data_IF_286191939628
#
_entry.id   IF_286191939628
#
_cell.length_a   1.000
_cell.length_b   1.000
_cell.length_c   1.000
_cell.angle_alpha   90.00
_cell.angle_beta   90.00
_cell.angle_gamma   90.00
#
_symmetry.space_group_name_H-M   'P 1'
#
loop_
_entity.id
_entity.type
_entity.pdbx_description
1 polymer ?
#
# COMPACT_ATOMS: atom_id res chain seq x y z
N UNK A 1 23.89 -18.16 8.09
CA UNK A 1 23.31 -18.34 8.59
C UNK A 1 21.90 -19.58 8.20
N UNK A 2 20.93 -19.45 8.95
CA UNK A 2 19.93 -20.88 8.81
C UNK A 2 18.91 -19.68 8.09
N UNK A 3 18.03 -20.11 6.83
CA UNK A 3 17.33 -19.72 6.29
C UNK A 3 15.95 -19.23 7.29
N UNK A 4 15.55 -19.94 7.96
CA UNK A 4 14.44 -19.90 9.04
C UNK A 4 15.07 -18.11 9.96
N UNK A 5 16.67 -18.05 10.54
CA UNK A 5 17.03 -16.95 10.85
C UNK A 5 16.98 -15.55 10.16
N UNK A 6 17.48 -15.97 8.86
CA UNK A 6 16.80 -15.01 7.71
C UNK A 6 15.96 -14.29 7.44
N UNK A 7 14.69 -15.17 7.65
CA UNK A 7 13.50 -14.73 7.23
C UNK A 7 13.37 -13.65 8.45
N UNK A 8 13.37 -14.45 9.83
CA UNK A 8 13.09 -13.56 10.74
C UNK A 8 13.42 -12.22 11.47
N UNK A 9 14.99 -11.96 10.42
CA UNK A 9 15.76 -10.85 10.33
C UNK A 9 15.02 -9.97 9.67
N UNK A 10 14.95 -10.22 8.18
CA UNK A 10 14.17 -9.49 7.11
C UNK A 10 12.62 -8.69 7.60
N UNK A 11 12.10 -10.05 8.01
CA UNK A 11 10.70 -9.76 8.63
C UNK A 11 10.86 -8.36 9.95
N UNK A 12 11.84 -8.80 10.66
CA UNK A 12 11.70 -7.15 11.79
C UNK A 12 12.18 -6.10 11.69
N UNK A 13 13.24 -6.06 10.40
CA UNK A 13 13.58 -5.43 9.61
C UNK A 13 12.43 -4.30 8.71
N UNK A 14 11.55 -5.20 7.76
CA UNK A 14 10.33 -4.45 7.73
C UNK A 14 9.35 -3.88 8.56
N UNK A 15 8.82 -5.11 9.57
CA UNK A 15 8.10 -4.23 10.68
C UNK A 15 8.90 -3.26 10.93
N UNK A 16 9.90 -2.92 11.16
CA UNK A 16 10.59 -1.59 12.04
C UNK A 16 10.82 -0.10 10.73
N UNK A 17 10.69 -0.67 9.69
CA UNK A 17 10.41 0.30 8.33
C UNK A 17 9.30 0.70 8.05
N UNK A 18 8.03 -0.27 8.68
CA UNK A 18 7.01 0.50 7.86
C UNK A 18 6.45 0.91 9.20
N UNK A 19 6.82 0.58 10.27
CA UNK A 19 6.96 1.63 11.50
C UNK A 19 7.06 3.19 11.36
N UNK A 20 8.19 3.08 11.05
CA UNK A 20 8.92 4.60 11.11
C UNK A 20 8.56 4.94 9.77
N UNK A 21 7.33 4.41 8.71
CA UNK A 21 7.45 5.14 7.49
C UNK A 21 6.05 5.56 7.81
N UNK A 22 5.05 4.63 8.62
CA UNK A 22 3.95 5.67 8.95
C UNK A 22 3.97 6.94 10.32
N UNK A 23 5.36 7.00 10.80
CA UNK A 23 5.41 8.63 11.57
C UNK A 23 5.73 9.87 10.28
N UNK A 24 6.00 9.35 8.96
CA UNK A 24 6.60 10.79 7.82
C UNK A 24 4.50 10.64 7.58
N UNK A 25 5.04 11.83 7.49
CA UNK A 25 3.53 13.39 7.59
C UNK A 25 2.77 12.76 6.24
N UNK A 26 3.72 12.51 4.89
CA UNK A 26 3.19 12.13 3.85
C UNK A 26 2.71 10.64 3.96
N UNK A 27 3.23 9.96 4.32
CA UNK A 27 2.50 8.58 4.12
C UNK A 27 1.10 8.50 4.90
N UNK A 28 1.81 9.76 6.02
CA UNK A 28 0.17 9.35 7.39
C UNK A 28 -1.12 9.85 6.36
N UNK A 29 -0.59 11.45 5.63
CA UNK A 29 -1.90 11.79 4.79
C UNK A 29 -2.29 11.30 3.84
N UNK A 30 -1.18 10.03 2.96
CA UNK A 30 -1.91 9.07 1.83
C UNK A 30 -3.02 8.39 2.44
N UNK A 31 -2.26 7.81 3.94
CA UNK A 31 -3.36 6.65 4.53
C UNK A 31 -4.45 6.93 5.06
N UNK A 32 -4.46 8.26 5.27
CA UNK A 32 -5.41 8.87 5.89
C UNK A 32 -6.90 9.33 4.80
N UNK A 33 -6.05 9.86 3.54
CA UNK A 33 -6.91 10.05 2.21
C UNK A 33 -7.77 8.67 1.92
N UNK A 34 -6.69 7.92 2.03
CA UNK A 34 -7.61 6.02 1.45
C UNK A 34 -8.86 6.05 2.74
N UNK A 35 -8.63 6.33 3.64
CA UNK A 35 -9.62 5.69 4.65
C UNK A 35 -10.80 6.62 4.66
N UNK A 36 -10.71 8.30 4.15
CA UNK A 36 -11.04 8.58 4.13
C UNK A 36 -12.80 8.37 3.18
N UNK A 37 -11.91 8.18 1.81
CA UNK A 37 -12.64 7.68 0.79
C UNK A 37 -13.31 6.57 0.73
N UNK A 38 -12.62 5.16 1.21
CA UNK A 38 -13.52 4.19 1.76
C UNK A 38 -14.95 4.54 2.17
N UNK A 39 -14.45 5.27 3.36
CA UNK A 39 -15.71 5.63 4.12
C UNK A 39 -16.81 6.03 3.03
N UNK A 40 -16.16 7.66 2.38
CA UNK A 40 -17.01 8.06 1.05
C UNK A 40 -17.95 6.98 0.48
N UNK A 41 -17.10 5.89 0.04
CA UNK A 41 -17.66 5.16 -0.82
C UNK A 41 -18.84 3.87 -0.35
N UNK A 42 -18.31 3.59 0.99
CA UNK A 42 -19.25 2.53 2.14
C UNK A 42 -20.79 3.60 1.98
N UNK A 43 -20.58 5.15 2.82
CA UNK A 43 -21.93 5.25 2.90
C UNK A 43 -22.24 6.23 1.37
N UNK A 44 -22.33 5.82 0.38
CA UNK A 44 -22.94 6.21 -1.01
C UNK A 44 -22.75 7.47 -1.44
N UNK A 45 -21.63 8.49 -0.70
CA UNK A 45 -21.13 9.82 -0.77
C UNK A 45 -20.59 10.09 -2.45
N UNK A 46 -20.04 9.40 -2.65
CA UNK A 46 -19.56 9.19 -3.79
C UNK A 46 -20.44 8.02 -4.84
N UNK A 47 -21.01 8.33 -5.97
CA UNK A 47 -21.60 7.29 -7.08
C UNK A 47 -20.01 7.06 -8.37
N UNK A 48 -19.81 6.09 -7.76
CA UNK A 48 -19.33 5.75 -8.86
C UNK A 48 -19.96 4.64 -10.07
N UNK A 49 -19.93 5.70 -10.83
CA UNK A 49 -20.90 4.83 -12.09
C UNK A 49 -20.26 4.00 -12.69
N UNK A 50 -21.19 2.76 -12.88
CA UNK A 50 -20.28 1.79 -14.10
C UNK A 50 -19.63 0.70 -13.11
N UNK A 51 -18.61 -0.16 -13.60
CA UNK A 51 -18.08 -1.24 -13.35
C UNK A 51 -16.64 -0.47 -12.15
N UNK A 52 -16.27 -1.09 -11.07
CA UNK A 52 -15.31 -0.48 -10.52
C UNK A 52 -14.21 -0.75 -10.88
N UNK A 53 -13.83 -1.16 -11.31
CA UNK A 53 -12.58 -1.34 -12.99
C UNK A 53 -11.74 -0.51 -13.25
N UNK A 54 -12.75 0.64 -13.28
CA UNK A 54 -12.61 2.20 -13.90
C UNK A 54 -12.12 3.11 -12.75
N UNK A 55 -12.05 2.80 -11.57
CA UNK A 55 -11.54 3.69 -10.44
C UNK A 55 -9.91 3.51 -10.63
N UNK A 56 -9.41 4.66 -11.04
CA UNK A 56 -8.04 4.78 -11.22
C UNK A 56 -7.85 5.70 -10.09
N UNK A 57 -8.09 6.09 -9.19
CA UNK A 57 -7.88 7.20 -7.77
C UNK A 57 -7.17 6.73 -6.75
N UNK A 58 -7.65 5.07 -6.72
CA UNK A 58 -7.30 4.18 -5.13
C UNK A 58 -5.74 3.76 -6.35
N UNK A 59 -5.39 3.52 -7.31
CA UNK A 59 -4.47 3.44 -8.06
C UNK A 59 -3.24 4.38 -8.13
N UNK A 60 -3.83 5.60 -8.50
CA UNK A 60 -2.70 6.97 -8.21
C UNK A 60 -2.12 6.94 -6.80
N UNK A 61 -3.10 6.74 -5.88
CA UNK A 61 -2.63 6.86 -4.03
C UNK A 61 -2.07 5.39 -3.77
N UNK A 62 -2.01 4.65 -4.32
CA UNK A 62 -0.84 3.45 -3.99
C UNK A 62 0.64 3.35 -4.83
N UNK A 63 0.33 4.12 -6.06
CA UNK A 63 1.67 4.35 -6.65
C UNK A 63 2.18 5.73 -6.27
N UNK A 64 1.72 6.49 -5.90
CA UNK A 64 1.99 7.30 -5.01
C UNK A 64 2.96 7.33 -3.47
N UNK A 65 2.25 6.27 -2.81
CA UNK A 65 2.99 5.83 -1.55
C UNK A 65 3.63 5.53 -2.21
N UNK A 66 4.12 4.17 -2.86
CA UNK A 66 5.22 3.03 -3.17
C UNK A 66 6.71 4.04 -4.10
N UNK A 67 6.08 5.10 -5.15
CA UNK A 67 7.39 5.78 -5.38
C UNK A 67 7.85 6.53 -4.49
N UNK A 68 7.04 7.29 -3.52
CA UNK A 68 7.53 8.24 -2.56
C UNK A 68 8.52 7.51 -1.48
N UNK A 69 8.53 6.48 -1.09
CA UNK A 69 9.15 5.66 -0.30
C UNK A 69 10.50 4.99 -0.69
N UNK A 70 9.99 4.22 -2.05
CA UNK A 70 10.91 3.39 -2.48
C UNK A 70 11.28 4.22 -3.95
N UNK A 71 11.17 5.00 -4.41
CA UNK A 71 11.48 5.21 -5.73
C UNK A 71 10.69 4.53 -6.78
N UNK A 72 11.33 4.86 -7.63
CA UNK A 72 10.49 4.37 -9.64
C UNK A 72 10.63 2.77 -9.86
N UNK A 73 11.51 2.43 -8.58
CA UNK A 73 11.95 0.92 -8.94
C UNK A 73 10.50 -0.04 -8.01
N UNK A 74 10.03 0.63 -7.05
CA UNK A 74 8.85 0.57 -5.91
C UNK A 74 7.73 -0.24 -7.26
N UNK A 75 7.72 0.94 -7.78
CA UNK A 75 6.44 0.50 -9.20
C UNK A 75 6.52 -1.08 -9.25
N UNK A 76 6.95 -1.65 -9.88
CA UNK A 76 7.18 -3.04 -10.26
C UNK A 76 6.96 -4.04 -9.20
N UNK A 77 6.96 -3.68 -8.02
CA UNK A 77 6.87 -4.35 -6.99
C UNK A 77 5.11 -4.27 -6.20
N UNK A 78 4.80 -3.11 -6.95
CA UNK A 78 3.79 -2.10 -6.64
C UNK A 78 2.56 -3.15 -7.42
N UNK A 79 2.35 -2.84 -8.42
CA UNK A 79 1.77 -3.95 -9.81
C UNK A 79 1.83 -5.60 -9.65
N UNK A 80 2.75 -5.64 -9.38
CA UNK A 80 2.41 -7.38 -8.27
C UNK A 80 1.41 -7.54 -7.70
N UNK A 81 1.46 -7.24 -6.77
CA UNK A 81 0.91 -6.58 -5.38
C UNK A 81 -0.52 -6.58 -5.30
N UNK A 82 -0.89 -5.38 -5.84
CA UNK A 82 -2.30 -5.10 -6.90
C UNK A 82 -2.78 -5.79 -7.22
N UNK A 83 -2.39 -6.48 -8.44
CA UNK A 83 -2.78 -7.70 -9.07
C UNK A 83 -3.43 -9.15 -8.31
N UNK A 84 -2.30 -9.13 -7.10
CA UNK A 84 -2.46 -10.85 -6.17
C UNK A 84 -3.39 -10.06 -5.02
N UNK A 85 -3.40 -8.77 -5.02
CA UNK A 85 -3.99 -8.58 -3.16
C UNK A 85 -4.14 -9.75 -2.03
N UNK A 86 -2.27 -10.16 -1.67
CA UNK A 86 -2.42 -11.32 -0.45
C UNK A 86 -2.74 -10.64 0.65
N UNK A 87 -3.20 -11.92 1.50
CA UNK A 87 -3.11 -11.67 2.66
C UNK A 87 -4.06 -10.99 2.80
N UNK A 88 -3.92 -9.71 4.12
CA UNK A 88 -4.64 -8.76 4.38
C UNK A 88 -5.35 -7.79 3.45
N UNK A 89 -4.46 -7.58 2.30
CA UNK A 89 -4.94 -6.58 0.83
C UNK A 89 -6.32 -6.66 0.36
N UNK A 90 -6.44 -8.71 0.66
CA UNK A 90 -7.90 -8.61 0.02
C UNK A 90 -9.45 -8.66 0.77
N UNK A 91 -9.20 -8.02 1.79
CA UNK A 91 -9.52 -7.80 3.17
C UNK A 91 -10.10 -6.14 3.01
N UNK A 92 -9.37 -5.48 2.35
CA UNK A 92 -9.43 -3.98 2.78
C UNK A 92 -10.09 -3.26 1.83
N UNK A 93 -11.13 -2.17 1.91
CA UNK A 93 -11.34 -1.15 1.28
C UNK A 93 -10.83 -1.14 -0.23
N UNK A 94 -11.41 -0.73 -1.20
CA UNK A 94 -10.75 -0.37 -2.57
C UNK A 94 -9.27 0.95 -2.81
N UNK A 95 -9.88 1.46 -1.48
CA UNK A 95 -8.49 2.72 -1.48
C UNK A 95 -7.41 1.97 -0.91
N UNK A 96 -7.76 1.40 0.29
CA UNK A 96 -6.52 1.14 1.22
C UNK A 96 -6.18 0.09 1.24
N UNK A 97 -6.78 -0.68 0.06
CA UNK A 97 -5.81 -1.95 -0.25
C UNK A 97 -4.56 -1.63 -1.10
N UNK A 98 -4.82 -0.62 -2.18
CA UNK A 98 -4.05 0.05 -2.77
C UNK A 98 -2.70 0.39 -1.93
N UNK A 99 -3.14 1.62 -1.14
CA UNK A 99 -2.24 2.40 -0.15
C UNK A 99 -1.64 1.73 0.64
N UNK A 100 -1.94 0.15 1.44
CA UNK A 100 -1.55 -0.80 1.92
C UNK A 100 -0.20 -1.53 1.55
N UNK A 101 -0.41 -1.72 0.03
CA UNK A 101 0.21 -2.11 -1.24
C UNK A 101 0.98 -1.39 -1.71
N UNK A 102 1.28 -0.02 -1.51
CA UNK A 102 2.39 0.78 -1.84
C UNK A 102 3.17 0.77 -0.55
N UNK A 103 2.63 0.85 0.46
CA UNK A 103 3.33 0.84 1.54
C UNK A 103 4.37 -0.45 1.76
N UNK A 104 4.06 -1.21 1.87
CA UNK A 104 4.32 -2.55 1.81
C UNK A 104 5.63 -2.76 0.79
N UNK A 105 5.16 -2.23 -0.91
CA UNK A 105 6.01 -2.48 -1.73
C UNK A 105 7.29 -1.32 -1.81
N UNK A 106 7.30 -0.32 -0.92
CA UNK A 106 7.89 0.44 -1.06
C UNK A 106 8.91 0.49 0.05
N UNK A 107 8.32 0.45 0.88
CA UNK A 107 9.43 -0.55 2.16
C UNK A 107 10.30 -1.60 1.71
N UNK A 108 9.46 -2.39 0.48
CA UNK A 108 10.79 -3.86 0.73
C UNK A 108 11.31 -3.55 -0.42
N UNK A 109 11.06 -2.27 -1.40
CA UNK A 109 12.41 -1.66 -2.09
C UNK A 109 13.29 -0.81 -1.74
N UNK A 110 12.79 -0.46 -0.32
CA UNK A 110 14.01 0.15 0.83
C UNK A 110 14.91 -0.72 1.27
N UNK A 111 14.11 -1.50 1.60
CA UNK A 111 15.27 -3.04 2.50
C UNK A 111 16.19 -3.59 1.62
N UNK A 112 15.51 -3.98 0.16
CA UNK A 112 16.78 -4.17 -0.82
C UNK A 112 17.17 -3.42 -1.47
#
# INVERSE_FOLDING_TARGET
MSKAKEKGEIERRLRRLIQSRCEDVNVHLLIRAALYLDDELAEDRVEVEGDPVNLLCDEFLGMSIAEYIGGKSALFNYVRYDMRKPGVLSELGVFLDDVIAGLITGCMTRLF
#
